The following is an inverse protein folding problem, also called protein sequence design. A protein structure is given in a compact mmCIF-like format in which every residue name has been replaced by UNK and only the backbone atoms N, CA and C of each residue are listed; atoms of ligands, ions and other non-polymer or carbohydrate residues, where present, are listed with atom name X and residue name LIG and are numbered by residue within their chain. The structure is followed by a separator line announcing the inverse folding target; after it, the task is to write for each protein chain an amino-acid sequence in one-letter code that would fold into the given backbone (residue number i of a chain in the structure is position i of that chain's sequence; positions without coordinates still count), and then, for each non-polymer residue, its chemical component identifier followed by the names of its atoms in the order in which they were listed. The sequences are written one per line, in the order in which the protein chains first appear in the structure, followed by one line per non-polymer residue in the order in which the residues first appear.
data_IF_306508182260
#
_entry.id   IF_306508182260
#
_cell.length_a   1.000
_cell.length_b   1.000
_cell.length_c   1.000
_cell.angle_alpha   90.00
_cell.angle_beta   90.00
_cell.angle_gamma   90.00
#
_symmetry.space_group_name_H-M   'P 1'
#
loop_
_entity.id
_entity.type
_entity.pdbx_description
1 polymer ?
#
# COMPACT_ATOMS: atom_id res chain seq x y z
N UNK A 1 -13.97 20.47 2.98
CA UNK A 1 -14.31 20.12 3.32
C UNK A 1 -13.34 19.76 3.94
N UNK A 2 -14.12 19.50 3.63
CA UNK A 2 -13.45 18.82 3.89
C UNK A 2 -13.02 17.88 4.50
N UNK A 3 -12.98 17.85 4.94
CA UNK A 3 -13.02 16.56 5.61
C UNK A 3 -12.81 16.30 5.50
N UNK A 4 -13.17 16.01 6.18
CA UNK A 4 -12.74 14.96 6.69
C UNK A 4 -12.46 15.04 7.04
N UNK A 5 -12.27 15.05 7.18
CA UNK A 5 -11.90 14.33 8.15
C UNK A 5 -12.92 13.75 9.05
N UNK A 6 -13.96 13.26 8.78
CA UNK A 6 -14.76 12.43 9.40
C UNK A 6 -14.33 10.94 9.83
N UNK A 7 -12.87 11.05 9.24
CA UNK A 7 -12.59 9.22 9.37
C UNK A 7 -11.90 9.44 10.32
N UNK A 8 -12.12 9.81 11.35
CA UNK A 8 -11.21 9.30 12.46
C UNK A 8 -11.67 8.10 13.32
N UNK A 9 -13.14 7.81 13.04
CA UNK A 9 -13.38 6.26 13.31
C UNK A 9 -12.62 5.08 12.77
N UNK A 10 -12.02 5.56 11.69
CA UNK A 10 -11.39 4.38 10.99
C UNK A 10 -9.84 3.60 11.53
N UNK A 11 -9.78 1.96 11.88
CA UNK A 11 -8.87 1.68 12.82
C UNK A 11 -7.51 1.19 12.00
N UNK A 12 -7.66 2.11 10.87
CA UNK A 12 -6.29 2.37 9.85
C UNK A 12 -6.66 2.80 9.04
N UNK A 13 -4.97 3.66 8.77
CA UNK A 13 -4.54 4.49 7.86
C UNK A 13 -4.97 4.25 6.40
N UNK A 14 -5.29 5.13 5.54
CA UNK A 14 -5.39 4.82 4.38
C UNK A 14 -4.43 6.03 3.80
N UNK A 15 -2.80 5.37 3.22
CA UNK A 15 -1.77 5.87 2.64
C UNK A 15 -1.50 5.77 0.78
N UNK A 16 -1.21 7.22 0.14
CA UNK A 16 -1.01 7.34 -1.13
C UNK A 16 0.34 7.19 -0.78
N UNK A 17 1.23 6.74 -1.29
CA UNK A 17 3.18 6.74 -1.49
C UNK A 17 3.02 7.39 -2.64
N UNK A 18 3.38 8.25 -2.29
CA UNK A 18 3.92 9.45 -3.59
C UNK A 18 5.30 9.55 -4.26
N UNK A 19 5.78 8.30 -4.90
CA UNK A 19 7.37 7.99 -4.89
C UNK A 19 7.23 8.15 -6.30
N UNK A 20 8.64 7.31 -7.10
CA UNK A 20 8.51 6.95 -8.45
C UNK A 20 7.38 6.83 -9.10
N UNK A 21 6.50 6.61 -9.99
CA UNK A 21 4.87 6.26 -10.63
C UNK A 21 5.51 4.90 -10.88
N UNK A 22 4.51 4.16 -10.13
CA UNK A 22 3.78 2.91 -10.29
C UNK A 22 4.95 2.09 -9.09
N UNK A 23 5.74 2.90 -8.65
CA UNK A 23 6.75 1.92 -7.69
C UNK A 23 5.61 2.20 -6.18
N UNK A 24 5.54 1.66 -5.32
CA UNK A 24 5.09 1.84 -3.86
C UNK A 24 6.24 0.94 -2.77
N UNK A 25 6.48 1.96 -1.71
CA UNK A 25 7.44 1.57 -1.22
C UNK A 25 6.99 1.35 0.37
N UNK A 26 7.49 1.08 1.11
CA UNK A 26 7.28 0.53 2.28
C UNK A 26 7.85 2.17 2.86
N UNK A 27 7.01 2.78 3.54
CA UNK A 27 7.45 4.08 4.20
C UNK A 27 7.83 4.22 5.47
N UNK A 28 7.65 2.79 6.33
CA UNK A 28 7.87 3.12 7.66
C UNK A 28 8.41 0.93 7.87
N UNK A 29 9.33 0.82 8.43
CA UNK A 29 9.41 -0.30 8.74
C UNK A 29 8.36 -1.74 9.52
N UNK A 30 8.08 -2.69 9.09
CA UNK A 30 7.25 -3.20 9.55
C UNK A 30 6.82 -4.47 8.90
N UNK A 31 5.19 -5.68 8.94
CA UNK A 31 5.25 -6.51 8.74
C UNK A 31 3.86 -6.41 7.93
N UNK A 32 4.10 -7.20 6.63
CA UNK A 32 2.77 -7.31 5.63
C UNK A 32 2.59 -8.14 5.92
N UNK A 33 0.46 -7.67 6.36
CA UNK A 33 -0.43 -8.45 6.48
C UNK A 33 -1.07 -9.37 5.54
N UNK A 34 -1.47 -8.57 4.81
CA UNK A 34 -2.35 -9.25 3.83
C UNK A 34 -1.77 -8.47 2.15
N UNK A 35 -1.50 -8.87 0.91
CA UNK A 35 -1.35 -8.56 -0.43
C UNK A 35 -2.57 -8.76 -1.00
N UNK A 36 -3.40 -8.08 -1.63
CA UNK A 36 -5.10 -8.25 -2.29
C UNK A 36 -4.63 -8.24 -3.84
N UNK A 37 -3.41 -7.70 -4.45
CA UNK A 37 -3.29 -8.32 -6.14
C UNK A 37 -2.37 -9.11 -6.14
N UNK A 38 -2.10 -9.01 -7.90
CA UNK A 38 -0.94 -10.36 -8.05
C UNK A 38 -0.59 -9.71 -9.34
N UNK A 39 0.75 -9.90 -9.43
CA UNK A 39 1.26 -9.59 -10.64
C UNK A 39 0.30 -9.99 -11.88
N UNK A 40 0.12 -8.68 -12.73
CA UNK A 40 -0.82 -9.00 -14.20
C UNK A 40 -2.22 -8.05 -13.85
N UNK A 41 -2.54 -8.16 -12.81
CA UNK A 41 -3.69 -7.58 -12.59
C UNK A 41 -4.18 -6.08 -12.60
N UNK A 42 -4.74 -5.60 -13.02
CA UNK A 42 -5.55 -4.76 -13.15
C UNK A 42 -6.16 -3.90 -11.89
N UNK A 43 -5.44 -2.43 -11.39
CA UNK A 43 -6.05 -1.55 -10.65
C UNK A 43 -6.33 -0.11 -11.31
N UNK A 44 -7.34 0.32 -10.30
CA UNK A 44 -7.24 1.66 -9.92
C UNK A 44 -6.86 2.46 -8.76
N UNK A 45 -6.73 3.83 -9.05
CA UNK A 45 -6.45 4.89 -8.46
C UNK A 45 -7.22 4.46 -7.10
N UNK A 46 -6.45 4.25 -5.87
CA UNK A 46 -7.40 4.27 -4.73
C UNK A 46 -7.45 3.00 -4.34
N UNK A 47 -7.46 1.48 -5.02
CA UNK A 47 -7.60 0.25 -5.02
C UNK A 47 -6.04 0.12 -3.72
N UNK A 48 -6.89 -0.96 -2.35
CA UNK A 48 -6.16 -1.31 -1.73
C UNK A 48 -4.71 -2.55 -2.51
N UNK A 49 -3.99 -2.14 -2.04
CA UNK A 49 -2.44 -3.03 -2.72
C UNK A 49 -2.28 -4.05 -1.35
N UNK A 50 -2.25 -3.87 -0.51
CA UNK A 50 -1.40 -4.39 0.78
C UNK A 50 -1.87 -4.02 1.87
N UNK A 51 -1.71 -4.49 2.91
CA UNK A 51 -1.48 -3.91 4.26
C UNK A 51 -0.74 -4.16 4.91
N UNK A 52 0.15 -2.63 5.89
CA UNK A 52 1.60 -3.01 6.29
C UNK A 52 1.11 -2.61 8.04
N UNK A 53 1.42 -3.49 8.35
CA UNK A 53 1.16 -3.42 10.00
C UNK A 53 2.53 -2.93 10.26
N UNK A 54 2.40 -1.82 11.36
CA UNK A 54 3.62 -1.09 11.17
C UNK A 54 3.01 -0.08 12.47
N UNK A 55 3.97 0.54 13.40
CA UNK A 55 3.47 1.30 14.81
C UNK A 55 1.94 0.71 15.09
N UNK A 56 2.05 -0.61 15.55
CA UNK A 56 0.73 -0.84 16.41
C UNK A 56 -0.70 -0.58 15.59
N UNK A 57 -0.32 -0.41 14.05
CA UNK A 57 -1.48 -0.07 13.61
C UNK A 57 -1.32 -1.04 12.02
N UNK A 58 -2.66 -1.07 11.24
CA UNK A 58 -2.80 -1.31 9.99
C UNK A 58 -2.51 -0.35 9.23
N UNK A 59 -1.77 -0.60 8.48
CA UNK A 59 -2.41 0.42 7.37
C UNK A 59 -2.20 0.36 6.21
N UNK A 60 -3.38 0.76 5.42
CA UNK A 60 -3.40 -0.03 3.95
C UNK A 60 -3.16 1.03 2.85
N UNK A 61 -1.95 -0.04 1.86
CA UNK A 61 -1.32 1.08 1.28
C UNK A 61 -1.95 0.93 -0.29
N UNK A 62 -2.76 1.91 -0.91
CA UNK A 62 -3.62 2.14 -1.84
C UNK A 62 -2.64 2.53 -3.07
N UNK A 63 -3.18 2.34 -4.00
CA UNK A 63 -2.50 2.59 -5.96
C UNK A 63 -2.88 3.84 -5.84
N UNK A 64 -1.71 4.84 -6.39
CA UNK A 64 -1.88 6.01 -6.16
C UNK A 64 -2.39 6.21 -7.74
N UNK A 65 -2.15 5.42 -8.96
CA UNK A 65 -2.75 5.50 -10.25
C UNK A 65 -3.23 4.31 -10.83
N UNK A 66 -3.65 4.47 -11.56
CA UNK A 66 -4.60 3.26 -12.27
C UNK A 66 -3.18 2.87 -12.97
N UNK A 67 -3.33 1.29 -13.37
CA UNK A 67 -2.94 0.63 -14.15
C UNK A 67 -2.78 -0.85 -13.57
N UNK A 68 -1.63 -1.55 -14.02
CA UNK A 68 -1.85 -3.24 -14.13
C UNK A 68 -0.41 -3.03 -13.06
N UNK A 69 -0.72 -4.19 -11.80
CA UNK A 69 0.42 -4.83 -11.45
C UNK A 69 1.89 -5.17 -11.98
N UNK A 70 2.77 -4.66 -12.43
CA UNK A 70 4.25 -5.63 -12.82
C UNK A 70 4.91 -6.36 -12.09
N UNK A 71 4.75 -5.87 -10.64
CA UNK A 71 5.53 -6.81 -9.96
C UNK A 71 5.02 -7.11 -8.63
N UNK A 72 4.78 -7.63 -7.67
CA UNK A 72 4.64 -7.70 -6.39
C UNK A 72 5.61 -8.75 -5.66
N UNK A 73 6.46 -7.81 -4.75
CA UNK A 73 7.46 -8.35 -4.33
C UNK A 73 7.98 -8.92 -2.93
N UNK A 74 6.42 -9.00 -2.53
CA UNK A 74 6.31 -8.86 -1.13
C UNK A 74 5.11 -9.93 -0.36
N UNK A 75 4.99 -11.18 0.33
CA UNK A 75 4.02 -11.76 0.60
C UNK A 75 3.77 -11.90 2.10
N UNK A 76 2.36 -12.16 2.61
CA UNK A 76 2.04 -12.05 3.69
C UNK A 76 2.65 -12.56 4.95
N UNK A 77 3.03 -11.62 5.97
CA UNK A 77 3.83 -12.23 6.72
C UNK A 77 5.24 -12.06 6.51
N UNK A 78 5.30 -10.92 5.93
CA UNK A 78 7.20 -10.58 5.16
C UNK A 78 7.79 -9.31 6.30
N UNK A 79 8.44 -9.30 6.87
CA UNK A 79 9.12 -8.46 7.50
C UNK A 79 9.51 -7.24 6.28
N UNK A 80 9.51 -6.29 6.24
CA UNK A 80 10.21 -5.15 5.48
C UNK A 80 10.34 -4.14 5.81
N UNK A 81 11.91 -3.22 5.41
CA UNK A 81 12.01 -1.69 5.83
C UNK A 81 11.88 -0.69 4.66
N UNK A 82 12.08 -0.36 5.74
CA UNK A 82 11.82 1.65 5.08
C UNK A 82 12.44 1.39 3.48
N UNK A 83 11.87 2.28 2.63
CA UNK A 83 11.93 1.72 1.67
C UNK A 83 12.09 0.92 0.37
N UNK A 84 11.52 -0.23 0.96
CA UNK A 84 11.63 -1.25 0.25
C UNK A 84 10.91 -1.37 -0.92
N UNK A 85 10.68 -1.70 -1.53
CA UNK A 85 9.89 -1.86 -2.92
C UNK A 85 8.70 -3.25 -2.96
N UNK A 86 7.65 -2.65 -2.66
CA UNK A 86 6.57 -3.79 -2.33
C UNK A 86 6.20 -3.97 -3.45
N UNK A 87 5.54 -3.18 -4.54
CA UNK A 87 4.91 -3.14 -5.74
C UNK A 87 5.08 -2.53 -6.69
N UNK A 88 5.12 -2.83 -7.72
CA UNK A 88 5.25 -1.97 -9.21
C UNK A 88 3.64 -2.25 -10.13
N UNK A 89 4.09 -0.88 -10.47
CA UNK A 89 2.87 -0.48 -11.22
C UNK A 89 2.94 -0.19 -12.45
N UNK A 90 2.70 -0.41 -13.32
CA UNK A 90 2.69 0.13 -14.58
C UNK A 90 1.87 0.87 -15.62
#
# INVERSE_FOLDING_TARGET
MGDNSSNSKTQYRQLYVKVAPGEIYAFIPGTIVKVFVKEGEKVKKGDVLCTLHAMKMDNRLCAPIDGKIKAVNIEAGQNVSKNDVLIEIV
#
